data_IF_410785121042
#
_entry.id   IF_410785121042
#
_cell.length_a   1.000
_cell.length_b   1.000
_cell.length_c   1.000
_cell.angle_alpha   90.00
_cell.angle_beta   90.00
_cell.angle_gamma   90.00
#
_symmetry.space_group_name_H-M   'P 1'
#
loop_
_entity.id
_entity.type
_entity.pdbx_description
1 polymer ?
#
# COMPACT_ATOMS: atom_id res chain seq x y z
N UNK A 1 -18.05 -1.80 7.48
CA UNK A 1 -18.66 -2.41 6.04
C UNK A 1 -16.92 -2.23 5.34
N UNK A 2 -17.09 -3.31 4.76
CA UNK A 2 -16.03 -4.05 3.86
C UNK A 2 -15.90 -2.66 2.49
N UNK A 3 -15.20 -2.56 2.49
CA UNK A 3 -14.65 -1.85 0.77
C UNK A 3 -14.55 -2.96 -0.09
N UNK A 4 -14.53 -3.19 -0.99
CA UNK A 4 -14.10 -3.62 -2.59
C UNK A 4 -13.05 -3.20 -3.18
N UNK A 5 -12.02 -3.86 -3.34
CA UNK A 5 -10.73 -3.30 -4.18
C UNK A 5 -10.75 -2.97 -5.60
N UNK A 6 -10.55 -2.03 -5.81
CA UNK A 6 -10.26 -1.23 -7.13
C UNK A 6 -9.92 -2.70 -8.56
N UNK A 7 -8.95 -3.08 -7.80
CA UNK A 7 -8.45 -3.55 -8.88
C UNK A 7 -9.01 -5.57 -9.34
N UNK A 8 -9.36 -5.82 -8.32
CA UNK A 8 -9.93 -7.23 -7.99
C UNK A 8 -11.50 -7.19 -7.35
N UNK A 9 -12.19 -6.31 -7.26
CA UNK A 9 -13.23 -5.99 -6.53
C UNK A 9 -13.42 -6.93 -5.12
N UNK A 10 -12.61 -7.30 -4.71
CA UNK A 10 -12.50 -8.66 -3.64
C UNK A 10 -13.03 -7.77 -2.50
N UNK A 11 -13.84 -7.97 -1.60
CA UNK A 11 -14.36 -7.34 -0.34
C UNK A 11 -13.11 -7.61 0.87
N UNK A 12 -12.42 -6.34 1.27
CA UNK A 12 -11.32 -6.53 2.56
C UNK A 12 -11.72 -5.81 3.61
N UNK A 13 -11.84 -5.89 5.14
CA UNK A 13 -11.23 -5.31 6.04
C UNK A 13 -10.03 -4.52 5.84
N UNK A 14 -8.99 -5.33 5.69
CA UNK A 14 -8.02 -3.68 5.12
C UNK A 14 -7.38 -3.54 4.15
N UNK A 15 -7.00 -1.99 3.29
CA UNK A 15 -6.92 -2.20 2.12
C UNK A 15 -5.84 -1.07 1.95
N UNK A 16 -5.07 -0.50 0.98
CA UNK A 16 -4.11 0.25 1.17
C UNK A 16 -4.63 1.34 -0.38
N UNK A 17 -4.88 2.81 0.44
CA UNK A 17 -5.23 3.82 -0.17
C UNK A 17 -3.82 4.19 -0.93
N UNK A 18 -4.27 4.30 -2.18
CA UNK A 18 -3.23 4.94 -3.22
C UNK A 18 -3.73 5.86 -4.49
N UNK A 19 -3.26 6.24 -5.09
CA UNK A 19 -3.59 7.41 -6.18
C UNK A 19 -2.27 6.01 -7.12
N UNK A 20 -2.69 5.79 -8.28
CA UNK A 20 -2.42 4.87 -9.64
C UNK A 20 -2.13 5.64 -10.82
N UNK A 21 -3.41 6.70 -11.05
CA UNK A 21 -3.32 7.17 -12.47
C UNK A 21 -3.04 8.42 -12.39
N UNK A 22 -3.15 9.22 -13.57
CA UNK A 22 -3.49 11.13 -13.91
C UNK A 22 -4.35 11.25 -13.22
N UNK A 23 -5.30 10.89 -13.00
CA UNK A 23 -6.32 11.37 -12.22
C UNK A 23 -6.47 11.98 -10.93
N UNK A 24 -5.26 11.49 -10.08
CA UNK A 24 -5.25 11.08 -8.85
C UNK A 24 -6.00 11.47 -7.97
N UNK A 25 -7.33 10.24 -8.14
CA UNK A 25 -8.19 9.90 -7.26
C UNK A 25 -7.58 8.23 -6.67
N UNK A 26 -8.31 8.37 -5.54
CA UNK A 26 -7.47 7.77 -4.71
C UNK A 26 -8.36 6.53 -4.24
N UNK A 27 -7.34 5.68 -5.15
CA UNK A 27 -7.65 4.17 -5.30
C UNK A 27 -7.64 3.07 -3.88
N UNK A 28 -8.53 1.95 -3.86
CA UNK A 28 -8.08 1.45 -2.49
C UNK A 28 -8.11 0.13 -3.13
N UNK A 29 -6.74 -0.66 -2.60
CA UNK A 29 -6.03 -1.71 -3.30
C UNK A 29 -6.21 -2.89 -2.00
N UNK A 30 -6.14 -4.24 -2.48
CA UNK A 30 -5.43 -5.45 -1.85
C UNK A 30 -3.88 -4.71 -1.18
N UNK A 31 -3.24 -5.55 0.24
CA UNK A 31 -1.71 -5.40 0.35
C UNK A 31 -1.72 -6.72 0.22
N UNK A 32 -1.95 -7.46 -1.31
CA UNK A 32 -0.74 -8.29 -1.49
C UNK A 32 -0.62 -8.16 -3.13
N UNK A 33 -0.98 -8.88 -3.72
CA UNK A 33 -1.04 -9.07 -5.34
C UNK A 33 -1.34 -7.36 -5.92
N UNK A 34 -2.84 -7.22 -5.58
CA UNK A 34 -3.40 -5.77 -6.32
C UNK A 34 -2.14 -4.73 -5.87
N UNK A 35 -1.41 -4.54 -4.81
CA UNK A 35 -1.10 -3.38 -4.36
C UNK A 35 0.33 -3.90 -4.86
N UNK A 36 1.15 -4.92 -4.85
CA UNK A 36 2.51 -5.43 -5.33
C UNK A 36 2.54 -4.78 -6.75
N UNK A 37 1.47 -5.16 -7.42
CA UNK A 37 0.97 -4.69 -8.83
C UNK A 37 1.00 -3.22 -9.42
N UNK A 38 1.30 -2.54 -8.51
CA UNK A 38 0.87 -1.08 -8.58
C UNK A 38 1.81 0.01 -7.86
N UNK A 39 2.76 -0.77 -7.44
CA UNK A 39 3.80 -0.42 -6.68
C UNK A 39 4.95 -1.08 -6.72
N UNK A 40 5.17 -1.78 -7.25
CA UNK A 40 6.23 -3.02 -7.74
C UNK A 40 6.03 -3.47 -6.05
N UNK A 41 5.71 -3.38 -5.28
CA UNK A 41 5.97 -3.95 -3.92
C UNK A 41 6.68 -2.90 -3.04
N UNK A 42 7.00 -1.97 -2.95
CA UNK A 42 7.50 -0.57 -2.91
C UNK A 42 6.90 0.41 -1.85
N UNK A 43 7.00 0.91 -0.92
CA UNK A 43 6.48 2.17 -0.55
C UNK A 43 6.63 3.33 -1.00
N UNK A 44 5.62 4.30 -1.73
CA UNK A 44 5.87 4.93 -2.18
C UNK A 44 6.53 5.08 -4.03
N UNK A 45 6.90 4.04 -4.29
CA UNK A 45 7.57 3.65 -5.29
C UNK A 45 8.41 4.09 -5.49
N UNK A 46 9.53 4.26 -4.43
CA UNK A 46 10.89 4.85 -4.18
C UNK A 46 11.52 3.66 -5.16
N UNK A 47 12.27 4.94 -6.39
CA UNK A 47 13.58 3.58 -7.36
C UNK A 47 12.25 3.15 -8.64
N UNK A 48 10.69 3.11 -8.59
CA UNK A 48 9.86 3.15 -9.62
C UNK A 48 9.51 3.99 -10.04
N UNK A 49 9.94 5.63 -9.89
CA UNK A 49 9.16 6.57 -10.11
C UNK A 49 8.88 6.80 -11.58
N UNK A 50 9.88 6.53 -12.53
CA UNK A 50 9.76 6.71 -13.78
C UNK A 50 8.35 5.36 -14.67
N UNK A 51 7.88 4.45 -13.37
CA UNK A 51 7.22 3.35 -14.25
C UNK A 51 6.17 3.57 -13.73
N UNK A 52 5.92 4.06 -12.38
CA UNK A 52 5.00 5.10 -11.66
C UNK A 52 4.71 6.31 -11.41
N UNK A 53 4.93 7.09 -12.25
CA UNK A 53 5.23 8.75 -11.96
C UNK A 53 4.02 9.50 -11.01
N UNK A 54 2.65 8.66 -11.44
CA UNK A 54 1.15 9.01 -10.57
C UNK A 54 1.19 8.12 -9.11
N UNK A 55 2.27 6.97 -8.71
CA UNK A 55 1.77 6.86 -7.63
C UNK A 55 1.97 6.96 -6.53
N UNK A 56 0.92 7.88 -5.53
CA UNK A 56 1.06 8.32 -4.06
C UNK A 56 0.67 7.54 -2.96
N UNK A 57 1.14 7.00 -2.51
CA UNK A 57 0.80 5.96 -1.13
C UNK A 57 0.31 7.05 0.10
N UNK A 58 -1.06 6.65 0.05
CA UNK A 58 -2.46 7.63 1.12
C UNK A 58 -2.46 7.20 2.26
N UNK A 59 -1.54 6.28 3.02
CA UNK A 59 -1.93 4.72 4.25
C UNK A 59 -3.00 3.85 4.00
N UNK A 60 -2.69 2.95 4.69
CA UNK A 60 -3.82 1.94 5.09
C UNK A 60 -5.05 2.45 5.44
N UNK A 61 -6.30 2.21 4.84
CA UNK A 61 -7.66 2.09 4.94
C UNK A 61 -7.90 0.78 6.02
N UNK A 62 -8.94 1.27 6.76
CA UNK A 62 -9.41 -0.47 8.12
C UNK A 62 -10.71 0.01 7.96
N UNK A 63 -11.16 -0.95 8.04
CA UNK A 63 -12.99 -0.98 8.35
C UNK A 63 -13.29 -0.76 9.92
N UNK A 64 -13.51 0.82 10.49
CA UNK A 64 -14.26 1.27 11.51
C UNK A 64 -14.97 0.61 12.33
N UNK A 65 -15.64 -0.52 12.02
CA UNK A 65 -16.80 -1.10 12.77
C UNK A 65 -16.30 -2.40 13.26
N UNK A 66 -14.72 -2.69 12.68
CA UNK A 66 -13.99 -3.68 13.37
C UNK A 66 -13.43 -2.96 14.73
N UNK A 67 -14.28 -3.34 15.30
CA UNK A 67 -14.22 -2.69 17.36
C UNK A 67 -12.91 -3.73 17.43
N UNK A 68 -11.42 -2.83 17.49
CA UNK A 68 -10.17 -3.70 18.00
C UNK A 68 -9.09 -2.80 17.75
N UNK A 69 -8.54 -2.85 18.79
CA UNK A 69 -6.94 -2.47 18.11
C UNK A 69 -6.04 -2.84 17.41
N UNK A 70 -6.49 -3.00 15.79
CA UNK A 70 -5.70 -3.30 15.04
C UNK A 70 -5.11 -2.36 14.93
N UNK A 71 -3.70 -1.82 15.31
CA UNK A 71 -3.09 -0.54 15.17
C UNK A 71 -2.49 -0.73 13.76
N UNK A 72 -2.46 0.58 13.31
CA UNK A 72 -1.65 0.36 12.10
C UNK A 72 -0.09 1.07 12.25
N UNK A 73 0.15 0.47 13.14
CA UNK A 73 1.52 0.02 13.51
C UNK A 73 2.23 -1.36 12.68
N UNK A 74 2.95 -0.63 11.23
CA UNK A 74 3.59 -1.69 10.59
C UNK A 74 4.64 -2.21 11.61
N UNK A 75 4.44 -3.99 11.39
CA UNK A 75 5.25 -4.73 12.19
C UNK A 75 6.61 -4.33 12.01
N UNK A 76 7.29 -4.81 13.49
CA UNK A 76 8.50 -4.54 13.53
C UNK A 76 9.42 -4.99 12.51
N UNK A 77 9.16 -6.31 12.24
CA UNK A 77 9.89 -7.43 11.10
C UNK A 77 10.28 -6.71 9.53
N UNK A 78 8.93 -5.77 9.31
CA UNK A 78 8.49 -5.03 8.27
C UNK A 78 9.55 -4.17 8.24
N UNK A 79 9.32 -3.45 9.10
CA UNK A 79 10.49 -1.94 8.91
C UNK A 79 11.73 -2.73 9.09
N UNK A 80 11.86 -3.54 9.79
CA UNK A 80 13.73 -3.82 9.84
C UNK A 80 13.84 -4.80 8.61
N UNK A 81 13.32 -5.16 7.94
CA UNK A 81 13.76 -5.84 6.58
C UNK A 81 13.61 -4.72 5.31
N UNK A 82 12.64 -3.11 5.17
CA UNK A 82 12.63 -2.11 4.25
C UNK A 82 13.93 -1.24 4.98
N UNK A 83 14.38 -1.21 6.00
CA UNK A 83 15.57 -0.78 6.78
C UNK A 83 16.83 -1.30 6.20
N UNK A 84 17.02 -2.87 5.91
CA UNK A 84 18.29 -2.90 5.80
C UNK A 84 18.50 -3.33 4.16
N UNK A 85 16.98 -3.51 3.51
CA UNK A 85 16.88 -3.00 1.82
C UNK A 85 17.25 -1.62 1.47
N UNK A 86 16.91 -0.74 2.57
CA UNK A 86 17.43 0.90 1.61
C UNK A 86 18.80 0.56 1.85
N UNK A 87 19.60 0.11 3.46
CA UNK A 87 21.13 0.39 3.43
C UNK A 87 21.56 -0.45 2.27
N UNK A 88 21.24 -1.73 1.70
CA UNK A 88 22.04 -2.42 0.84
C UNK A 88 21.86 -1.76 -0.39
N UNK A 89 21.12 -0.69 -1.02
CA UNK A 89 21.43 0.10 -1.69
C UNK A 89 21.85 1.47 -1.83
N UNK A 90 22.41 1.89 -0.69
CA UNK A 90 23.55 3.07 -0.57
C UNK A 90 24.93 2.76 -0.33
N UNK A 91 25.26 1.15 -0.30
CA UNK A 91 26.10 0.92 -0.42
C UNK A 91 26.87 0.37 -1.76
#
# INVERSE_FOLDING_TARGET
>A
MTKPCTLCSTPRSILVRCQIDETHQWHFLCPGACWKSVSGGVEDARGLEDEHPYYRYGGMWKDRSADGPVSAKKPRKVKKRQREEARDREE
#
